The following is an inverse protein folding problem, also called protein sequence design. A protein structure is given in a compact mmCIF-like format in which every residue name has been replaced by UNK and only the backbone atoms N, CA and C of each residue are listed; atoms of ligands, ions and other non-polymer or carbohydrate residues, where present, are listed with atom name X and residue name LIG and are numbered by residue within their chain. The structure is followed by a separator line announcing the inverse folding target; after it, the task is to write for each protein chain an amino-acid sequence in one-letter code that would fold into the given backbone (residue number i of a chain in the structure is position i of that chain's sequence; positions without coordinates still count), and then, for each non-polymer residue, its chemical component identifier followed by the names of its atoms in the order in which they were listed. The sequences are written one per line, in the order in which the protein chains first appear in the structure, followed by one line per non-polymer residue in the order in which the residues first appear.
data_IF_002981904162
#
_entry.id   IF_002981904162
#
_cell.length_a   1.000
_cell.length_b   1.000
_cell.length_c   1.000
_cell.angle_alpha   90.00
_cell.angle_beta   90.00
_cell.angle_gamma   90.00
#
_symmetry.space_group_name_H-M   'P 1'
#
loop_
_entity.id
_entity.type
_entity.pdbx_description
1 polymer ?
#
# COMPACT_ATOMS: atom_id res chain seq x y z
N UNK A 1 5.23 -15.28 13.57
CA UNK A 1 4.03 -15.10 14.60
C UNK A 1 3.13 -13.81 13.99
N UNK A 2 3.46 -12.44 14.26
CA UNK A 2 2.21 -11.63 14.39
C UNK A 2 1.27 -11.47 12.73
N UNK A 3 2.36 -12.06 11.95
CA UNK A 3 1.88 -12.18 10.73
C UNK A 3 0.76 -13.73 10.53
N UNK A 4 0.48 -14.65 11.40
CA UNK A 4 -0.38 -15.66 10.82
C UNK A 4 -1.62 -15.23 11.56
N UNK A 5 -1.32 -14.83 13.03
CA UNK A 5 -2.23 -14.51 13.42
C UNK A 5 -3.05 -13.33 13.10
N UNK A 6 -2.73 -12.39 12.08
CA UNK A 6 -3.25 -11.24 11.23
C UNK A 6 -3.90 -11.93 9.76
N UNK A 7 -3.33 -12.50 9.74
CA UNK A 7 -4.05 -13.37 8.42
C UNK A 7 -5.19 -14.18 9.13
N UNK A 8 -5.42 -15.12 9.51
CA UNK A 8 -6.36 -15.79 10.67
C UNK A 8 -7.38 -14.68 10.74
N UNK A 9 -7.08 -14.13 11.56
CA UNK A 9 -8.07 -12.77 12.06
C UNK A 9 -8.63 -12.36 10.28
N UNK A 10 -7.77 -11.98 9.51
CA UNK A 10 -8.41 -11.52 8.09
C UNK A 10 -9.01 -12.38 7.43
N UNK A 11 -8.83 -13.49 7.27
CA UNK A 11 -9.65 -14.30 6.57
C UNK A 11 -10.79 -14.72 7.41
N UNK A 12 -11.34 -14.45 8.48
CA UNK A 12 -12.43 -15.52 9.50
C UNK A 12 -13.31 -14.12 9.52
N UNK A 13 -12.83 -13.03 10.10
CA UNK A 13 -13.30 -11.72 10.64
C UNK A 13 -14.20 -10.76 9.17
N UNK A 14 -12.84 -11.29 8.55
CA UNK A 14 -12.98 -10.17 7.03
C UNK A 14 -12.73 -8.75 7.26
N UNK A 15 -12.76 -8.47 8.51
CA UNK A 15 -12.54 -6.96 9.11
C UNK A 15 -11.15 -5.83 8.08
N UNK A 16 -11.29 -5.26 7.42
CA UNK A 16 -10.69 -4.46 6.54
C UNK A 16 -11.11 -2.92 7.51
N UNK A 17 -11.94 -2.79 7.76
CA UNK A 17 -12.19 -1.52 9.19
C UNK A 17 -13.15 -1.82 10.28
N UNK A 18 -12.09 -1.81 11.57
CA UNK A 18 -12.85 -1.50 12.64
C UNK A 18 -13.99 -0.75 13.19
N UNK A 19 -13.92 0.32 12.18
CA UNK A 19 -15.40 1.18 12.54
C UNK A 19 -16.63 0.55 11.85
N UNK A 20 -16.53 -0.28 11.15
CA UNK A 20 -17.66 -0.95 10.43
C UNK A 20 -18.16 -2.21 11.90
N UNK A 21 -18.25 -1.79 12.70
CA UNK A 21 -18.60 -2.78 13.81
C UNK A 21 -19.77 -3.41 13.92
N UNK A 22 -20.76 -3.04 13.06
CA UNK A 22 -22.00 -3.46 12.60
C UNK A 22 -21.88 -4.96 11.70
N UNK A 23 -21.57 -4.80 11.26
CA UNK A 23 -20.84 -6.12 10.63
C UNK A 23 -20.45 -6.60 10.59
N UNK A 24 -20.03 -6.92 12.09
CA UNK A 24 -19.08 -7.54 12.96
C UNK A 24 -19.56 -8.14 14.14
N UNK A 25 -21.13 -7.91 14.27
CA UNK A 25 -22.01 -8.33 15.28
C UNK A 25 -22.99 -9.37 15.17
N UNK A 26 -22.88 -10.25 16.19
CA UNK A 26 -23.36 -11.28 16.05
C UNK A 26 -25.32 -11.11 16.14
N UNK A 27 -26.42 -11.60 15.56
CA UNK A 27 -27.52 -11.24 15.68
C UNK A 27 -28.05 -11.92 16.83
N UNK A 28 -29.03 -10.39 17.35
CA UNK A 28 -29.38 -11.07 18.74
C UNK A 28 -30.27 -12.18 18.47
N UNK A 29 -30.49 -12.98 18.13
CA UNK A 29 -31.41 -14.41 17.71
C UNK A 29 -30.43 -15.65 17.85
N UNK A 30 -29.47 -15.02 16.74
CA UNK A 30 -28.55 -16.30 17.35
C UNK A 30 -27.60 -16.69 18.09
N UNK A 31 -27.20 -15.06 19.16
CA UNK A 31 -26.81 -15.26 20.18
C UNK A 31 -28.00 -15.44 21.07
N UNK A 32 -29.14 -15.74 21.36
CA UNK A 32 -29.78 -16.43 22.22
C UNK A 32 -30.26 -18.02 22.04
N UNK A 33 -29.75 -18.22 20.68
CA UNK A 33 -29.93 -19.78 20.50
C UNK A 33 -28.46 -20.61 21.15
N UNK A 34 -27.32 -19.55 20.66
CA UNK A 34 -26.12 -20.53 21.07
C UNK A 34 -26.21 -19.83 22.79
N UNK A 35 -27.06 -18.95 23.57
CA UNK A 35 -27.10 -19.03 25.39
C UNK A 35 -28.05 -20.34 25.77
N UNK A 36 -28.90 -20.42 24.59
CA UNK A 36 -29.92 -21.73 25.18
C UNK A 36 -28.82 -22.97 24.64
N UNK A 37 -28.59 -23.01 23.95
CA UNK A 37 -27.63 -24.51 23.57
C UNK A 37 -26.62 -24.24 22.63
N UNK A 38 -25.72 -24.53 23.87
CA UNK A 38 -24.08 -23.94 23.39
C UNK A 38 -23.76 -24.71 22.36
N UNK A 39 -24.08 -26.23 22.43
CA UNK A 39 -23.48 -27.52 21.37
C UNK A 39 -23.92 -27.48 20.26
N UNK A 40 -24.94 -26.96 20.42
CA UNK A 40 -26.09 -27.30 18.67
C UNK A 40 -25.64 -26.00 18.02
N UNK A 41 -25.84 -24.73 18.34
CA UNK A 41 -25.38 -23.06 17.86
C UNK A 41 -24.05 -22.94 18.00
N UNK A 42 -22.90 -23.12 18.73
CA UNK A 42 -21.96 -23.51 18.25
C UNK A 42 -21.39 -22.55 17.22
N UNK A 43 -20.24 -21.07 17.66
CA UNK A 43 -20.07 -20.56 15.78
C UNK A 43 -19.28 -21.66 15.14
N UNK A 44 -19.16 -21.43 13.69
CA UNK A 44 -18.24 -21.95 13.13
C UNK A 44 -17.50 -21.32 12.46
N UNK A 45 -16.01 -21.74 11.92
CA UNK A 45 -14.73 -21.12 11.76
C UNK A 45 -14.98 -21.26 10.25
N UNK A 46 -16.04 -19.66 9.88
CA UNK A 46 -16.19 -19.79 8.26
C UNK A 46 -16.05 -17.94 8.56
N UNK A 47 -15.32 -17.78 6.23
CA UNK A 47 -15.52 -16.30 6.76
C UNK A 47 -16.65 -15.74 6.70
N UNK A 48 -16.81 -14.59 7.20
CA UNK A 48 -17.68 -13.46 8.10
C UNK A 48 -17.76 -13.55 9.19
N UNK A 49 -17.13 -14.36 9.69
CA UNK A 49 -17.62 -15.06 11.68
C UNK A 49 -17.76 -13.75 11.99
N UNK A 50 -18.33 -13.61 13.10
CA UNK A 50 -19.28 -12.11 14.12
C UNK A 50 -18.83 -12.69 15.48
N UNK A 51 -18.52 -11.18 16.09
CA UNK A 51 -18.22 -11.39 17.64
C UNK A 51 -19.39 -11.12 18.15
N UNK A 52 -19.36 -11.42 19.44
CA UNK A 52 -20.47 -10.80 20.42
C UNK A 52 -20.44 -8.93 20.69
N UNK A 53 -20.79 -8.22 20.01
CA UNK A 53 -20.68 -6.66 20.73
C UNK A 53 -21.59 -6.19 21.85
N UNK A 54 -22.41 -6.79 22.43
CA UNK A 54 -23.76 -6.34 22.73
C UNK A 54 -23.25 -6.19 24.17
N UNK A 55 -22.36 -6.06 25.22
CA UNK A 55 -22.18 -5.51 26.30
C UNK A 55 -21.19 -4.05 26.05
N UNK A 56 -21.03 -3.47 27.07
CA UNK A 56 -20.55 -1.97 26.82
C UNK A 56 -19.03 -1.70 26.61
N UNK A 57 -18.32 -2.36 27.37
CA UNK A 57 -17.02 -2.50 27.83
C UNK A 57 -16.08 -3.59 26.31
N UNK A 58 -14.99 -3.20 26.37
CA UNK A 58 -14.20 -4.07 24.94
C UNK A 58 -13.99 -5.84 25.97
N UNK A 59 -14.03 -5.03 27.24
CA UNK A 59 -13.28 -6.72 28.23
C UNK A 59 -14.44 -7.70 28.58
N UNK A 60 -16.26 -7.04 28.76
CA UNK A 60 -17.14 -7.60 29.14
C UNK A 60 -17.21 -8.36 27.86
N UNK A 61 -17.52 -7.48 26.42
CA UNK A 61 -17.85 -8.18 25.32
C UNK A 61 -16.57 -9.22 25.06
N UNK A 62 -15.72 -9.41 25.28
CA UNK A 62 -14.03 -10.37 24.94
C UNK A 62 -14.51 -11.44 26.25
N UNK A 63 -15.35 -11.37 27.00
CA UNK A 63 -15.70 -12.27 28.32
C UNK A 63 -16.69 -13.34 27.90
N UNK A 64 -17.19 -12.85 27.16
CA UNK A 64 -18.92 -13.04 26.39
C UNK A 64 -18.72 -14.72 26.11
N UNK A 65 -19.13 -15.53 26.20
CA UNK A 65 -19.22 -16.85 25.86
C UNK A 65 -19.12 -17.21 24.55
N UNK A 66 -20.04 -16.48 23.61
CA UNK A 66 -19.88 -16.59 22.30
C UNK A 66 -18.01 -16.00 21.51
N UNK A 67 -17.80 -15.01 22.70
CA UNK A 67 -16.70 -14.76 21.85
C UNK A 67 -15.16 -15.54 22.16
N UNK A 68 -15.21 -15.72 24.01
CA UNK A 68 -14.30 -17.16 23.97
C UNK A 68 -14.25 -18.32 23.16
N UNK A 69 -15.40 -18.52 22.95
CA UNK A 69 -15.59 -19.71 21.82
C UNK A 69 -15.16 -19.44 20.36
N UNK A 70 -14.96 -18.54 19.91
CA UNK A 70 -13.76 -17.83 18.76
C UNK A 70 -12.73 -17.41 18.90
N UNK A 71 -12.50 -17.07 19.69
CA UNK A 71 -10.90 -16.90 20.07
C UNK A 71 -10.14 -18.28 20.30
N UNK A 72 -11.25 -19.24 21.12
CA UNK A 72 -10.15 -20.89 20.78
C UNK A 72 -9.93 -21.20 19.35
N UNK A 73 -11.38 -21.24 18.65
CA UNK A 73 -11.51 -21.75 17.75
C UNK A 73 -10.22 -20.71 16.59
N UNK A 74 -10.40 -19.70 16.24
CA UNK A 74 -9.31 -18.85 16.05
C UNK A 74 -7.40 -19.37 16.20
N UNK A 75 -7.57 -19.47 17.17
CA UNK A 75 -6.04 -19.97 17.97
C UNK A 75 -5.90 -21.76 17.66
N UNK A 76 -7.12 -22.39 18.15
CA UNK A 76 -6.70 -24.16 17.61
C UNK A 76 -5.96 -24.21 15.69
N UNK A 77 -7.12 -23.27 14.86
CA UNK A 77 -6.78 -22.55 13.18
C UNK A 77 -5.09 -22.61 13.46
N UNK A 78 -5.05 -21.40 14.31
CA UNK A 78 -3.52 -20.57 13.75
C UNK A 78 -2.24 -21.79 14.20
N UNK A 79 -2.58 -22.14 14.98
CA UNK A 79 -1.69 -23.38 15.59
C UNK A 79 -1.56 -24.90 14.80
N UNK A 80 -3.06 -25.14 14.33
CA UNK A 80 -2.74 -26.20 13.21
C UNK A 80 -1.85 -25.65 12.11
N UNK A 81 -2.44 -24.13 11.59
CA UNK A 81 -1.46 -23.31 10.10
C UNK A 81 0.07 -23.50 10.58
N UNK A 82 0.37 -22.85 11.72
CA UNK A 82 1.46 -23.34 12.24
C UNK A 82 2.53 -24.09 12.38
N UNK A 83 1.60 -25.31 12.72
CA UNK A 83 2.30 -26.81 12.76
C UNK A 83 2.73 -27.50 11.29
N UNK A 84 1.95 -26.73 10.39
CA UNK A 84 2.12 -27.18 9.16
C UNK A 84 3.19 -26.33 7.99
N UNK A 85 3.32 -25.48 8.85
CA UNK A 85 4.26 -24.11 7.88
C UNK A 85 5.09 -23.79 9.27
N UNK A 86 6.30 -24.16 9.71
CA UNK A 86 6.74 -23.83 10.94
C UNK A 86 7.50 -22.53 10.63
N UNK A 87 8.51 -23.18 9.08
CA UNK A 87 9.75 -22.26 8.79
C UNK A 87 9.27 -21.27 7.83
N UNK A 88 7.85 -21.00 6.96
CA UNK A 88 7.13 -19.71 6.89
C UNK A 88 6.59 -18.74 7.98
N UNK A 89 6.35 -19.34 9.26
CA UNK A 89 5.90 -18.65 10.47
C UNK A 89 7.02 -18.04 11.61
N UNK A 90 8.23 -18.86 11.23
CA UNK A 90 9.19 -18.66 12.12
C UNK A 90 8.95 -19.17 13.46
N UNK A 91 8.43 -20.58 13.82
CA UNK A 91 7.62 -21.10 15.38
C UNK A 91 8.82 -22.39 15.18
N UNK A 92 9.92 -22.10 15.07
CA UNK A 92 10.64 -23.72 15.32
C UNK A 92 11.49 -23.60 16.71
N UNK A 93 11.18 -22.73 17.69
CA UNK A 93 12.06 -22.39 18.97
C UNK A 93 10.86 -22.12 20.02
N UNK A 94 9.61 -21.83 19.98
CA UNK A 94 9.10 -21.05 20.86
C UNK A 94 7.26 -21.79 20.36
N UNK A 95 7.43 -21.67 22.36
CA UNK A 95 5.55 -22.49 22.38
C UNK A 95 4.89 -20.87 22.66
N UNK A 96 4.00 -20.95 21.56
CA UNK A 96 3.05 -19.77 21.10
C UNK A 96 1.55 -19.99 21.83
N UNK A 97 1.41 -19.39 22.75
CA UNK A 97 0.18 -19.19 23.10
C UNK A 97 -0.78 -18.07 22.79
N UNK A 98 -1.57 -19.16 21.53
CA UNK A 98 -2.03 -19.08 20.34
C UNK A 98 -3.29 -17.66 20.80
N UNK A 99 -3.98 -18.81 21.89
CA UNK A 99 -5.29 -18.21 22.69
C UNK A 99 -4.80 -16.47 23.05
N UNK A 100 -3.61 -16.26 24.15
CA UNK A 100 -3.38 -14.94 24.41
C UNK A 100 -3.40 -13.94 23.28
N UNK A 101 -2.41 -14.59 22.57
CA UNK A 101 -2.22 -13.76 21.32
C UNK A 101 -3.26 -13.18 20.51
N UNK A 102 -4.40 -14.45 20.32
CA UNK A 102 -5.85 -13.86 19.30
C UNK A 102 -6.76 -12.92 20.48
N UNK A 103 -6.84 -12.95 21.82
CA UNK A 103 -7.84 -12.66 23.14
C UNK A 103 -7.17 -11.35 22.90
N UNK A 104 -5.88 -10.56 22.74
CA UNK A 104 -5.77 -9.74 22.59
C UNK A 104 -5.72 -8.62 21.09
N UNK A 105 -5.90 -9.51 20.31
CA UNK A 105 -6.18 -8.88 18.94
C UNK A 105 -7.57 -8.54 18.89
N UNK A 106 -8.43 -9.84 18.95
CA UNK A 106 -10.20 -9.55 19.69
C UNK A 106 -10.20 -8.52 20.52
N UNK A 107 -9.61 -8.16 21.65
CA UNK A 107 -9.81 -7.48 22.63
C UNK A 107 -9.78 -5.79 21.76
N UNK A 108 -8.65 -5.75 20.81
CA UNK A 108 -8.45 -4.42 20.41
C UNK A 108 -9.48 -4.00 19.26
N UNK A 109 -10.09 -5.21 18.76
CA UNK A 109 -11.26 -4.89 17.63
C UNK A 109 -12.73 -4.32 18.24
N UNK A 110 -12.63 -5.21 19.35
CA UNK A 110 -13.88 -4.93 20.44
C UNK A 110 -13.77 -3.72 21.23
N UNK A 111 -12.41 -3.26 21.17
CA UNK A 111 -12.54 -1.76 21.92
C UNK A 111 -12.28 -0.67 20.91
N UNK A 112 -12.31 -0.76 19.50
CA UNK A 112 -12.41 0.43 18.69
C UNK A 112 -13.76 0.03 18.49
N UNK A 113 -14.92 -1.16 18.41
CA UNK A 113 -16.19 -1.09 18.51
C UNK A 113 -16.91 -0.41 19.41
N UNK A 114 -16.24 -0.28 20.82
CA UNK A 114 -17.23 0.32 21.79
C UNK A 114 -16.44 1.78 21.93
N UNK A 115 -15.55 2.24 21.37
CA UNK A 115 -15.49 3.32 20.93
C UNK A 115 -16.21 4.22 19.91
N UNK A 116 -16.53 3.58 18.83
CA UNK A 116 -17.10 3.92 17.92
C UNK A 116 -18.57 4.06 17.93
N UNK A 117 -19.05 2.94 18.98
CA UNK A 117 -20.73 3.01 19.12
C UNK A 117 -20.83 3.89 20.32
N UNK A 118 -19.67 4.29 21.49
CA UNK A 118 -19.93 5.77 22.44
C UNK A 118 -19.77 7.08 21.73
N UNK A 119 -19.06 7.06 20.40
CA UNK A 119 -19.06 8.70 19.59
C UNK A 119 -17.71 9.08 19.87
N UNK A 120 -16.70 8.29 20.21
CA UNK A 120 -15.38 8.37 20.83
C UNK A 120 -14.73 8.15 19.51
N UNK A 121 -14.16 9.48 18.71
CA UNK A 121 -13.64 9.30 17.90
C UNK A 121 -12.88 9.68 17.66
N UNK A 122 -11.06 8.60 17.91
CA UNK A 122 -10.08 8.82 18.30
C UNK A 122 -9.81 9.73 16.54
N UNK A 123 -9.66 11.27 16.77
CA UNK A 123 -8.75 12.28 15.76
C UNK A 123 -7.84 11.89 15.17
N UNK A 124 -6.81 11.35 16.82
CA UNK A 124 -5.23 11.17 16.23
C UNK A 124 -4.86 9.82 15.80
N UNK A 125 -5.57 8.78 16.30
CA UNK A 125 -5.27 7.83 15.83
C UNK A 125 -6.11 7.35 14.02
N UNK A 126 -6.93 7.86 13.82
CA UNK A 126 -7.31 7.74 12.09
C UNK A 126 -6.39 9.08 11.64
N UNK A 127 -6.12 9.90 11.87
CA UNK A 127 -5.05 11.00 11.29
C UNK A 127 -3.81 10.26 11.00
N UNK A 128 -3.28 9.35 12.04
CA UNK A 128 -2.55 8.33 11.82
C UNK A 128 -2.59 7.34 10.76
N UNK A 129 -3.37 6.61 11.17
CA UNK A 129 -3.87 5.44 10.19
C UNK A 129 -3.89 5.97 8.65
N UNK A 130 -4.43 7.19 8.38
CA UNK A 130 -4.33 7.66 7.31
C UNK A 130 -2.90 8.49 6.55
N UNK A 131 -2.74 8.89 7.51
CA UNK A 131 -0.93 9.37 7.35
C UNK A 131 -0.14 8.14 6.91
N UNK A 132 -0.11 7.07 7.88
CA UNK A 132 0.46 5.51 7.35
C UNK A 132 0.32 4.98 5.89
N UNK A 133 -1.12 5.13 5.71
CA UNK A 133 -1.97 4.97 4.42
C UNK A 133 -1.08 5.43 3.35
N UNK A 134 -0.88 6.91 3.55
CA UNK A 134 -0.30 7.80 2.30
C UNK A 134 1.02 7.55 2.04
N UNK A 135 1.44 7.21 3.07
CA UNK A 135 3.06 6.73 3.66
C UNK A 135 2.87 5.56 2.51
N UNK A 136 2.34 4.50 3.06
CA UNK A 136 2.41 3.06 2.15
C UNK A 136 2.14 3.07 0.25
N UNK A 137 1.68 4.12 0.22
CA UNK A 137 1.24 4.54 -1.21
C UNK A 137 2.17 5.14 -1.94
N UNK A 138 2.97 5.98 -0.90
CA UNK A 138 4.48 6.29 -1.91
C UNK A 138 5.40 5.42 -1.79
N UNK A 139 5.72 4.49 -0.87
CA UNK A 139 6.35 3.48 -1.08
C UNK A 139 6.25 2.88 -1.87
N UNK A 140 5.20 2.33 -2.02
CA UNK A 140 4.79 1.38 -3.45
C UNK A 140 4.43 2.20 -4.69
N UNK A 141 4.50 3.47 -4.77
CA UNK A 141 5.02 4.65 -6.17
C UNK A 141 6.14 4.16 -6.41
N UNK A 142 7.19 4.52 -5.43
CA UNK A 142 8.49 4.32 -5.30
C UNK A 142 8.94 3.34 -5.83
N UNK A 143 9.18 1.83 -4.98
CA UNK A 143 9.52 0.96 -5.56
C UNK A 143 9.37 0.11 -6.79
N UNK A 144 8.04 0.50 -7.34
CA UNK A 144 6.99 0.33 -8.80
C UNK A 144 7.90 0.53 -9.90
N UNK A 145 8.10 2.34 -9.73
CA UNK A 145 8.83 3.26 -10.32
C UNK A 145 10.24 2.95 -10.65
N UNK A 146 11.05 2.54 -9.68
CA UNK A 146 12.39 1.85 -9.50
C UNK A 146 12.84 0.52 -9.93
N UNK A 147 11.72 -0.34 -9.95
CA UNK A 147 11.29 -1.96 -10.49
C UNK A 147 11.45 -1.53 -12.12
N UNK A 148 10.36 -0.43 -12.63
CA UNK A 148 10.35 -0.33 -13.78
C UNK A 148 11.79 0.35 -14.42
N UNK A 149 12.28 1.13 -14.02
CA UNK A 149 13.44 1.92 -14.00
C UNK A 149 15.12 0.82 -14.31
N UNK A 150 14.67 0.05 -13.35
CA UNK A 150 16.00 -0.84 -13.26
C UNK A 150 15.54 -2.04 -14.65
N UNK A 151 14.58 -2.86 -14.49
CA UNK A 151 14.33 -3.40 -15.67
C UNK A 151 14.56 -2.91 -17.16
N UNK A 152 14.45 -1.47 -17.22
CA UNK A 152 14.63 -1.17 -18.58
C UNK A 152 16.41 -0.93 -18.73
N UNK A 153 17.21 -0.27 -17.47
CA UNK A 153 18.25 -0.56 -18.03
C UNK A 153 18.93 -2.05 -17.82
N UNK A 154 18.41 -3.26 -17.21
CA UNK A 154 18.91 -4.39 -17.54
C UNK A 154 18.70 -4.43 -19.04
N UNK A 155 17.45 -4.21 -19.94
CA UNK A 155 17.00 -4.82 -21.41
C UNK A 155 18.03 -3.92 -22.09
N UNK A 156 18.13 -2.77 -21.64
CA UNK A 156 19.15 -1.48 -22.83
C UNK A 156 20.41 -2.02 -22.76
N UNK A 157 21.35 -2.35 -21.38
CA UNK A 157 22.32 -2.39 -21.39
C UNK A 157 23.26 -3.67 -22.28
N UNK A 158 22.59 -4.15 -23.26
CA UNK A 158 22.90 -4.74 -24.13
C UNK A 158 22.90 -4.31 -25.62
N UNK A 159 22.30 -3.08 -25.31
CA UNK A 159 21.96 -3.14 -27.00
C UNK A 159 23.12 -1.74 -27.31
N UNK A 160 23.06 -1.77 -28.55
CA UNK A 160 24.73 -0.34 -28.97
C UNK A 160 23.64 0.98 -28.96
N UNK A 161 22.44 1.15 -28.54
CA UNK A 161 21.57 2.61 -28.31
C UNK A 161 22.33 2.82 -26.77
N UNK A 162 23.29 3.72 -26.56
CA UNK A 162 23.73 4.14 -25.38
C UNK A 162 22.17 5.44 -24.77
N UNK A 163 22.07 5.69 -25.30
CA UNK A 163 20.86 6.77 -25.04
C UNK A 163 19.73 6.52 -24.22
N UNK A 164 19.21 5.39 -24.71
CA UNK A 164 18.01 4.72 -23.60
C UNK A 164 18.87 4.19 -22.60
N UNK A 165 19.76 3.35 -22.48
CA UNK A 165 20.39 3.34 -21.27
C UNK A 165 20.28 4.40 -20.05
N UNK A 166 21.19 5.52 -20.78
CA UNK A 166 21.39 6.40 -19.99
C UNK A 166 20.53 7.38 -19.29
N UNK A 167 19.45 7.16 -20.60
CA UNK A 167 17.84 8.30 -19.76
C UNK A 167 17.56 7.77 -18.49
N UNK A 168 16.93 6.29 -19.08
CA UNK A 168 16.81 4.90 -17.68
C UNK A 168 17.58 5.25 -16.23
N UNK A 169 18.96 5.11 -16.87
CA UNK A 169 19.85 5.75 -15.31
C UNK A 169 19.99 6.75 -15.12
N UNK A 170 19.50 7.63 -15.80
CA UNK A 170 18.88 9.13 -15.11
C UNK A 170 17.91 9.05 -14.38
N UNK A 171 16.85 8.44 -14.36
CA UNK A 171 15.54 8.78 -14.02
C UNK A 171 15.98 7.66 -12.55
N UNK A 172 16.67 6.56 -12.55
CA UNK A 172 17.02 5.85 -11.51
C UNK A 172 17.53 6.43 -10.59
N UNK A 173 18.55 7.26 -10.97
CA UNK A 173 19.38 8.44 -10.14
C UNK A 173 18.12 9.32 -9.68
N UNK A 174 17.11 9.97 -10.28
CA UNK A 174 16.42 11.41 -9.80
C UNK A 174 15.60 10.14 -8.91
N UNK A 175 15.06 8.74 -9.06
CA UNK A 175 14.33 8.38 -8.23
C UNK A 175 15.14 8.11 -6.85
N UNK A 176 16.49 7.90 -6.79
CA UNK A 176 17.10 7.07 -5.50
C UNK A 176 17.21 8.84 -4.83
N UNK A 177 17.74 9.91 -5.37
CA UNK A 177 17.46 11.11 -4.81
C UNK A 177 16.23 11.33 -4.29
N UNK A 178 15.28 11.34 -4.88
CA UNK A 178 13.98 11.96 -4.55
C UNK A 178 13.35 10.91 -3.07
N UNK A 179 13.75 9.51 -3.27
CA UNK A 179 12.86 8.60 -2.23
C UNK A 179 11.68 8.52 -2.63
N UNK A 180 11.20 7.92 -0.97
CA UNK A 180 9.53 7.88 -0.94
C UNK A 180 9.03 9.47 -0.79
N UNK A 181 9.62 10.10 -0.09
CA UNK A 181 9.13 11.65 -0.03
C UNK A 181 8.89 12.88 -1.77
N UNK A 182 9.54 12.17 -2.22
CA UNK A 182 9.48 12.94 -3.69
C UNK A 182 8.41 12.67 -4.72
N UNK A 183 7.27 11.53 -4.05
CA UNK A 183 6.24 10.49 -4.41
C UNK A 183 5.33 11.31 -4.31
N UNK A 184 3.84 11.54 -5.50
CA UNK A 184 3.15 12.09 -5.37
C UNK A 184 2.18 11.53 -4.18
N UNK A 185 0.93 11.91 -3.76
CA UNK A 185 -0.29 11.26 -2.95
C UNK A 185 -1.38 11.43 -3.84
N UNK A 186 -1.60 10.05 -3.26
CA UNK A 186 -2.96 9.30 -4.51
C UNK A 186 -4.39 9.00 -3.90
N UNK A 187 -5.24 9.56 -3.97
CA UNK A 187 -6.93 9.40 -3.47
C UNK A 187 -7.23 9.26 -4.13
N UNK A 188 -8.42 8.30 -3.83
CA UNK A 188 -9.52 7.12 -4.62
C UNK A 188 -10.60 8.19 -4.59
N UNK A 189 -11.24 8.99 -5.51
CA UNK A 189 -12.10 9.78 -5.38
C UNK A 189 -13.27 8.53 -6.21
N UNK A 190 -15.09 9.37 -6.20
CA UNK A 190 -15.89 8.95 -7.25
C UNK A 190 -16.36 10.67 -8.47
N UNK A 191 -16.04 10.33 -9.49
CA UNK A 191 -16.01 11.25 -9.99
C UNK A 191 -17.42 12.02 -10.25
N UNK A 192 -18.00 13.17 -11.34
CA UNK A 192 -19.09 13.45 -11.42
C UNK A 192 -20.25 12.20 -12.24
N UNK A 193 -19.77 11.55 -12.23
CA UNK A 193 -20.56 10.29 -12.90
C UNK A 193 -20.63 8.53 -12.11
N UNK A 194 -19.93 9.20 -10.71
CA UNK A 194 -19.61 7.74 -10.17
C UNK A 194 -19.07 7.16 -10.01
N UNK A 195 -17.83 7.27 -11.58
CA UNK A 195 -17.04 6.39 -11.78
C UNK A 195 -16.02 6.87 -10.99
N UNK A 196 -15.00 5.52 -10.75
CA UNK A 196 -13.93 5.57 -9.85
C UNK A 196 -12.49 6.27 -10.04
N UNK A 197 -12.04 7.12 -10.10
CA UNK A 197 -10.79 7.52 -10.41
C UNK A 197 -9.96 7.66 -9.07
N UNK A 198 -8.50 8.45 -9.62
CA UNK A 198 -7.58 8.59 -8.49
C UNK A 198 -7.17 9.96 -8.76
N UNK A 199 -7.34 10.85 -8.04
CA UNK A 199 -6.48 12.69 -7.59
C UNK A 199 -5.00 12.35 -7.12
N UNK A 200 -4.23 12.99 -8.25
CA UNK A 200 -2.86 12.86 -7.92
C UNK A 200 -2.46 14.06 -7.36
N UNK A 201 -1.80 14.40 -6.27
CA UNK A 201 -1.54 15.40 -5.61
C UNK A 201 0.11 15.70 -5.73
N UNK A 202 0.78 16.59 -6.13
CA UNK A 202 2.23 17.19 -6.12
C UNK A 202 2.90 17.41 -4.69
N UNK A 203 3.75 17.11 -4.27
CA UNK A 203 4.59 17.86 -3.38
C UNK A 203 5.19 19.20 -3.90
N UNK A 204 4.90 20.30 -2.75
CA UNK A 204 4.89 21.42 -3.02
C UNK A 204 6.19 21.61 -3.42
N UNK A 205 7.47 21.45 -2.94
CA UNK A 205 8.85 21.15 -3.56
C UNK A 205 9.29 20.92 -4.80
N UNK A 206 8.80 19.78 -5.20
CA UNK A 206 8.99 19.00 -6.43
C UNK A 206 8.60 19.81 -7.60
N UNK A 207 9.82 19.96 -8.91
CA UNK A 207 9.49 20.42 -9.78
C UNK A 207 8.62 19.92 -10.88
N UNK A 208 7.54 20.27 -11.86
CA UNK A 208 6.65 19.48 -12.36
C UNK A 208 6.64 19.04 -13.28
N UNK A 209 8.30 18.81 -13.76
CA UNK A 209 8.49 17.76 -15.25
C UNK A 209 8.95 16.44 -14.39
N UNK A 210 8.74 16.28 -13.16
CA UNK A 210 8.77 14.90 -12.49
C UNK A 210 7.22 14.51 -12.55
N UNK A 211 6.29 15.34 -12.34
CA UNK A 211 5.07 14.39 -12.78
C UNK A 211 4.69 14.24 -14.27
N UNK A 212 5.29 14.93 -14.82
CA UNK A 212 5.23 14.63 -16.27
C UNK A 212 6.19 13.10 -16.98
N UNK A 213 7.40 13.50 -15.88
CA UNK A 213 8.18 12.12 -16.34
C UNK A 213 8.01 10.85 -15.45
N UNK A 214 6.66 11.00 -14.06
CA UNK A 214 6.53 9.68 -13.80
C UNK A 214 5.38 9.35 -14.42
N UNK A 215 4.42 9.73 -14.81
CA UNK A 215 3.01 9.45 -15.64
C UNK A 215 3.86 8.83 -16.80
N UNK A 216 4.96 8.87 -17.65
CA UNK A 216 5.33 8.37 -18.20
C UNK A 216 6.13 6.86 -18.14
N UNK A 217 6.95 7.13 -17.02
CA UNK A 217 7.31 6.08 -16.10
C UNK A 217 6.35 5.01 -15.77
N UNK A 218 5.14 5.59 -15.29
CA UNK A 218 4.11 4.28 -15.06
C UNK A 218 3.20 4.21 -16.00
N UNK A 219 2.55 4.38 -16.89
CA UNK A 219 2.55 4.01 -18.40
C UNK A 219 3.10 3.11 -18.95
N UNK A 220 4.27 3.09 -18.94
CA UNK A 220 5.44 2.07 -19.73
C UNK A 220 5.32 0.72 -19.49
N UNK A 221 4.67 0.06 -18.47
CA UNK A 221 4.43 -1.57 -18.26
C UNK A 221 3.95 -1.91 -19.47
N UNK A 222 2.52 -0.23 -19.30
CA UNK A 222 1.29 -0.62 -20.62
C UNK A 222 1.78 -0.83 -22.35
N UNK A 223 2.28 0.03 -22.40
CA UNK A 223 3.16 0.15 -23.63
C UNK A 223 4.07 -1.39 -23.93
N UNK A 224 4.86 -1.89 -22.82
CA UNK A 224 5.89 -2.71 -23.49
C UNK A 224 5.30 -4.29 -22.64
N UNK A 225 4.18 -4.22 -22.61
CA UNK A 225 3.25 -5.72 -22.19
C UNK A 225 4.12 -7.03 -22.49
N UNK A 226 4.85 -7.26 -23.62
CA UNK A 226 5.95 -8.00 -23.34
C UNK A 226 7.45 -8.63 -22.42
N UNK A 227 7.12 -7.09 -21.52
CA UNK A 227 8.27 -6.88 -20.60
C UNK A 227 7.40 -6.94 -19.15
N UNK A 228 6.18 -6.56 -18.91
CA UNK A 228 5.72 -6.30 -18.03
C UNK A 228 4.44 -7.23 -17.79
N UNK A 229 4.11 -8.05 -17.23
CA UNK A 229 2.88 -8.90 -17.19
C UNK A 229 1.73 -7.91 -16.77
N UNK A 230 0.55 -8.24 -17.29
CA UNK A 230 -0.32 -7.12 -17.41
C UNK A 230 -1.37 -8.03 -15.95
N UNK A 231 -1.17 -8.53 -14.88
CA UNK A 231 -1.30 -9.21 -14.28
C UNK A 231 -2.17 -8.37 -13.38
N UNK A 232 -3.48 -8.07 -12.97
CA UNK A 232 -4.07 -7.38 -12.07
C UNK A 232 -5.36 -7.00 -12.33
N UNK A 233 -6.03 -5.72 -11.34
CA UNK A 233 -7.00 -4.78 -11.88
C UNK A 233 -6.59 -3.84 -12.58
N UNK A 234 -7.52 -3.69 -13.66
CA UNK A 234 -7.63 -2.63 -14.35
C UNK A 234 -7.26 -1.15 -13.87
N UNK A 235 -6.38 0.12 -13.86
CA UNK A 235 -5.77 0.72 -13.32
C UNK A 235 -6.90 2.15 -13.82
N UNK A 236 -7.15 2.48 -12.46
CA UNK A 236 -8.24 3.43 -12.30
C UNK A 236 -7.53 4.98 -13.52
N UNK A 237 -8.64 5.83 -13.56
CA UNK A 237 -7.97 6.72 -14.23
C UNK A 237 -7.11 7.61 -13.49
N UNK A 238 -6.51 8.28 -13.83
CA UNK A 238 -5.66 9.46 -13.08
C UNK A 238 -5.82 10.81 -13.62
N UNK A 239 -6.21 11.53 -13.02
CA UNK A 239 -6.42 13.11 -12.61
C UNK A 239 -5.32 13.95 -11.89
N UNK A 240 -5.18 15.30 -11.80
CA UNK A 240 -4.13 15.59 -11.27
C UNK A 240 -4.77 16.52 -10.48
N UNK A 241 -4.40 16.65 -9.19
CA UNK A 241 -5.43 17.68 -7.65
C UNK A 241 -4.76 18.96 -8.35
N UNK A 242 -5.43 20.18 -8.13
CA UNK A 242 -4.82 21.47 -7.83
C UNK A 242 -3.99 21.97 -6.60
N UNK A 243 -4.15 20.80 -5.40
CA UNK A 243 -4.27 21.51 -4.09
C UNK A 243 -2.60 20.76 -4.50
N UNK A 244 -1.65 21.05 -3.51
CA UNK A 244 -0.21 20.32 -3.52
C UNK A 244 -0.14 20.46 -2.05
N UNK A 245 0.84 19.24 -1.87
CA UNK A 245 0.94 18.73 -0.92
C UNK A 245 2.18 19.40 0.28
N UNK A 246 2.16 19.86 1.42
CA UNK A 246 3.27 20.58 1.98
C UNK A 246 4.21 19.56 2.61
N UNK A 247 5.59 18.99 2.04
CA UNK A 247 6.35 18.63 2.82
C UNK A 247 7.73 18.77 2.82
N UNK A 248 8.49 17.96 3.80
CA UNK A 248 9.81 18.39 3.61
C UNK A 248 10.27 17.68 2.56
N UNK A 249 11.54 18.18 1.50
CA UNK A 249 12.41 17.96 0.56
C UNK A 249 13.27 16.72 1.24
N UNK A 250 13.83 15.85 0.43
CA UNK A 250 15.21 14.97 0.43
C UNK A 250 16.11 15.75 0.95
N UNK A 251 17.43 15.27 2.10
CA UNK A 251 18.35 16.60 1.91
C UNK A 251 19.39 15.93 0.79
N UNK A 252 19.85 17.52 0.09
CA UNK A 252 20.93 17.21 -0.57
C UNK A 252 19.79 16.97 -2.16
N UNK A 253 19.20 17.64 -2.51
CA UNK A 253 18.54 17.28 -4.02
C UNK A 253 19.20 18.42 -4.69
N UNK A 254 19.06 18.20 -5.90
CA UNK A 254 19.99 19.02 -6.81
C UNK A 254 18.70 20.23 -7.27
N UNK A 255 19.34 21.86 -7.55
CA UNK A 255 18.39 22.44 -7.67
C UNK A 255 17.34 22.51 -8.43
N UNK A 256 17.72 21.98 -9.85
CA UNK A 256 17.13 21.75 -10.85
C UNK A 256 15.71 20.57 -10.03
N UNK A 257 15.97 20.19 -9.15
CA UNK A 257 14.57 19.35 -9.29
C UNK A 257 13.27 20.19 -8.10
N UNK A 258 13.61 21.49 -7.89
CA UNK A 258 12.92 22.46 -6.77
C UNK A 258 11.85 23.34 -7.84
N UNK A 259 10.46 23.56 -7.23
CA UNK A 259 10.30 24.59 -7.74
C UNK A 259 11.05 25.95 -8.02
N UNK A 260 10.48 26.60 -8.90
CA UNK A 260 11.33 28.23 -8.46
C UNK A 260 10.67 29.28 -7.49
N UNK A 261 9.31 29.09 -7.52
CA UNK A 261 8.88 29.54 -6.16
C UNK A 261 9.40 28.92 -4.38
N UNK A 262 9.69 27.34 -5.18
CA UNK A 262 10.38 26.84 -3.20
C UNK A 262 11.57 27.04 -2.97
N UNK A 263 12.88 26.96 -4.54
CA UNK A 263 13.96 27.51 -4.26
C UNK A 263 13.91 29.13 -3.53
N UNK A 264 12.68 30.30 -4.42
CA UNK A 264 12.96 31.70 -3.47
C UNK A 264 13.01 31.47 -2.40
N UNK A 265 11.86 31.00 -1.31
CA UNK A 265 11.31 31.06 -0.35
C UNK A 265 12.56 30.36 0.10
N UNK A 266 13.32 29.47 -0.14
CA UNK A 266 14.75 28.66 0.90
C UNK A 266 15.70 30.36 1.04
N UNK A 267 15.58 30.77 -0.55
CA UNK A 267 16.49 32.17 -0.43
C UNK A 267 16.32 32.64 0.69
N UNK A 268 14.61 33.33 1.23
CA UNK A 268 14.47 34.35 2.02
C UNK A 268 14.18 33.32 3.18
N UNK A 269 15.05 32.67 4.02
CA UNK A 269 14.94 32.08 4.85
C UNK A 269 13.53 31.42 5.66
N UNK A 270 12.94 31.24 3.99
CA UNK A 270 11.25 30.89 5.30
C UNK A 270 11.33 29.33 5.26
N UNK A 271 12.25 28.30 4.72
CA UNK A 271 12.48 27.05 4.63
C UNK A 271 13.49 26.70 5.13
N UNK A 272 14.10 25.35 5.84
CA UNK A 272 15.39 25.15 6.14
C UNK A 272 15.74 23.85 5.70
N UNK A 273 16.17 23.75 4.59
CA UNK A 273 16.14 22.55 4.03
C UNK A 273 17.97 22.46 3.48
N UNK A 274 18.79 21.39 3.42
CA UNK A 274 19.73 21.60 2.51
C UNK A 274 20.05 21.12 1.14
N UNK A 275 20.67 22.53 0.43
CA UNK A 275 20.77 22.24 -1.14
C UNK A 275 22.20 21.61 -1.36
N UNK A 276 22.04 20.36 -2.47
CA UNK A 276 23.46 19.88 -2.92
C UNK A 276 23.44 21.25 -3.91
N UNK A 277 24.22 22.21 -3.35
CA UNK A 277 24.83 23.38 -4.37
C UNK A 277 25.74 22.63 -5.24
N UNK A 278 26.71 21.20 -5.19
CA UNK A 278 27.66 20.82 -6.07
C UNK A 278 26.64 20.17 -7.32
N UNK A 279 25.59 19.43 -7.49
CA UNK A 279 24.74 18.61 -8.22
C UNK A 279 24.04 19.63 -9.56
N UNK A 280 24.24 20.33 -10.34
CA UNK A 280 23.65 20.73 -11.62
C UNK A 280 22.83 19.42 -12.61
N UNK A 281 22.65 18.29 -11.71
CA UNK A 281 21.59 17.43 -12.43
C UNK A 281 20.41 17.81 -13.24
N UNK A 282 19.91 17.53 -14.65
CA UNK A 282 18.98 18.54 -15.10
C UNK A 282 17.89 17.67 -14.78
N UNK A 283 16.51 17.25 -14.70
CA UNK A 283 16.07 16.56 -14.64
C UNK A 283 15.63 15.79 -15.92
N UNK A 284 15.30 14.17 -16.36
CA UNK A 284 15.73 13.56 -17.67
C UNK A 284 14.24 13.34 -18.58
N UNK A 285 14.62 13.34 -19.63
CA UNK A 285 13.39 13.21 -20.27
C UNK A 285 13.68 12.14 -20.97
N UNK A 286 12.70 11.41 -20.82
CA UNK A 286 11.61 10.01 -21.75
C UNK A 286 11.94 10.57 -23.47
N UNK A 287 12.58 10.23 -24.17
CA UNK A 287 12.31 10.01 -25.11
C UNK A 287 10.69 9.67 -26.07
N UNK A 288 11.10 10.58 -26.92
CA UNK A 288 9.12 9.94 -27.87
C UNK A 288 8.96 8.77 -27.66
N UNK A 289 7.77 7.83 -27.20
CA UNK A 289 7.44 6.41 -27.23
C UNK A 289 7.83 6.30 -28.85
N UNK A 290 7.38 7.00 -29.19
CA UNK A 290 7.12 6.63 -31.16
C UNK A 290 8.40 6.08 -31.61
N UNK A 291 9.50 6.23 -31.40
CA UNK A 291 10.76 5.57 -31.40
C UNK A 291 11.35 4.27 -31.02
N UNK A 292 10.44 4.15 -30.06
CA UNK A 292 11.41 2.89 -29.31
C UNK A 292 10.16 1.63 -29.50
N UNK A 293 9.08 1.73 -30.20
CA UNK A 293 8.30 0.61 -31.13
C UNK A 293 8.55 0.26 -32.25
N UNK A 294 9.78 1.07 -32.93
CA UNK A 294 9.67 0.53 -34.88
C UNK A 294 11.08 -0.72 -34.64
N UNK A 295 11.97 -0.51 -33.65
CA UNK A 295 13.05 -0.92 -33.99
C UNK A 295 12.80 -2.71 -33.66
N UNK A 296 11.94 -3.23 -33.42
CA UNK A 296 11.64 -4.52 -33.11
C UNK A 296 10.04 -5.03 -34.23
N UNK A 297 11.01 -5.16 -35.42
CA UNK A 297 10.20 -6.48 -36.44
C UNK A 297 11.31 -7.11 -36.61
N UNK A 298 10.51 -8.33 -36.32
CA UNK A 298 11.94 -9.51 -36.04
C UNK A 298 11.90 -9.88 -37.80
N UNK A 299 12.98 -8.83 -38.68
CA UNK A 299 13.36 -9.39 -39.87
C UNK A 299 14.72 -10.54 -39.23
N UNK A 300 14.77 -11.28 -38.54
CA UNK A 300 15.63 -12.47 -38.23
C UNK A 300 14.90 -13.66 -38.91
N UNK A 301 15.55 -13.40 -40.79
CA UNK A 301 15.29 -14.75 -41.86
C UNK A 301 15.97 -15.72 -40.69
N UNK A 302 15.58 -16.93 -39.85
CA UNK A 302 16.39 -18.15 -39.78
C UNK A 302 17.22 -18.56 -40.52
N UNK A 303 18.33 -18.52 -40.76
CA UNK A 303 19.02 -19.13 -42.15
C UNK A 303 18.64 -20.69 -42.42
N UNK A 304 17.69 -20.91 -43.02
CA UNK A 304 17.76 -22.68 -43.44
C UNK A 304 18.52 -24.01 -43.44
N UNK A 305 18.56 -24.63 -42.30
CA UNK A 305 19.38 -25.56 -41.76
C UNK A 305 19.13 -26.56 -43.54
N UNK A 306 19.65 -26.62 -44.02
CA UNK A 306 19.45 -27.79 -44.85
C UNK A 306 20.48 -28.86 -44.08
#
# INVERSE_FOLDING_TARGET
MQKLARTVLKKYLQIDDPGDWQQLTVPTEELGKFLADPQSYAPELVPGLKLDTSAQTAHDMLRSPWNQVVVSMLAAHASECASKQQEYYGCDTQDIDWTRLLSDRVYRILLEAAKTRAGVQDYEHEAQKKASKKRRLREYAFERRVKIATTMIMLNHNLPDDEEYQCWSEILYSLDKLGVDGMSDNEEVLDIHGQQGVVTYEPDFRHHQFSILFERVDAFPEIATQLFSQVGRKRLPRTHGTEQVKRCPPRNLPPSYYKHEYLERMKKGLTQVLVATAEDRPIPRLPNVNSMLLSSDPQHDIPGIN
#
